data_IF_118602415260
#
_entry.id   IF_118602415260
#
_cell.length_a   1.000
_cell.length_b   1.000
_cell.length_c   1.000
_cell.angle_alpha   90.00
_cell.angle_beta   90.00
_cell.angle_gamma   90.00
#
_symmetry.space_group_name_H-M   'P 1'
#
loop_
_entity.id
_entity.type
_entity.pdbx_description
1 polymer ?
#
# COMPACT_ATOMS: atom_id res chain seq x y z
N UNK A 1 -19.77 2.51 -14.98
CA UNK A 1 -20.36 1.93 -14.53
C UNK A 1 -19.86 0.52 -12.59
N UNK A 2 -19.19 -0.66 -13.58
CA UNK A 2 -18.62 -1.32 -12.34
C UNK A 2 -17.62 -0.78 -11.27
N UNK A 3 -16.80 -0.23 -11.55
CA UNK A 3 -15.84 0.38 -10.72
C UNK A 3 -16.49 1.42 -9.73
N UNK A 4 -17.55 2.23 -10.10
CA UNK A 4 -18.41 2.67 -9.60
C UNK A 4 -19.10 2.47 -8.32
N UNK A 5 -19.57 1.68 -8.77
CA UNK A 5 -20.82 0.76 -7.76
C UNK A 5 -19.82 0.09 -6.91
N UNK A 6 -18.40 -0.98 -7.12
CA UNK A 6 -17.64 -1.29 -6.64
C UNK A 6 -17.35 0.02 -5.14
N UNK A 7 -16.95 0.78 -5.78
CA UNK A 7 -16.13 1.90 -4.81
C UNK A 7 -17.54 2.55 -3.56
N UNK A 8 -18.71 2.73 -3.88
CA UNK A 8 -19.57 3.51 -2.98
C UNK A 8 -20.04 2.29 -2.38
N UNK A 9 -19.89 0.83 -2.79
CA UNK A 9 -20.52 -0.40 -1.73
C UNK A 9 -19.21 -0.65 -0.75
N UNK A 10 -17.84 -0.38 -1.29
CA UNK A 10 -16.60 -0.47 -0.49
C UNK A 10 -16.53 0.35 0.54
N UNK A 11 -16.80 2.20 0.50
CA UNK A 11 -16.83 3.05 1.20
C UNK A 11 -17.83 3.15 2.25
N UNK A 12 -18.88 2.21 1.33
CA UNK A 12 -19.87 2.66 2.72
C UNK A 12 -19.88 1.71 3.61
N UNK A 13 -19.16 0.14 3.07
CA UNK A 13 -18.99 -0.84 4.36
C UNK A 13 -17.95 -0.44 5.05
N UNK A 14 -16.52 0.31 4.82
CA UNK A 14 -15.61 0.52 5.75
C UNK A 14 -16.66 1.80 6.40
N UNK A 15 -17.54 2.58 6.32
CA UNK A 15 -17.69 3.54 7.43
C UNK A 15 -18.49 3.34 7.88
N UNK A 16 -19.45 1.87 7.65
CA UNK A 16 -20.14 1.30 9.09
C UNK A 16 -19.22 0.63 9.87
N UNK A 17 -18.28 -0.86 8.83
CA UNK A 17 -17.60 -0.92 9.96
C UNK A 17 -16.60 -0.09 10.69
N UNK A 18 -16.32 1.39 10.69
CA UNK A 18 -15.83 2.15 11.61
C UNK A 18 -16.41 2.73 12.35
N UNK A 19 -17.93 2.67 12.27
CA UNK A 19 -19.19 3.19 13.16
C UNK A 19 -18.98 2.18 14.31
N UNK A 20 -19.16 1.07 13.81
CA UNK A 20 -18.77 -0.47 14.09
C UNK A 20 -18.11 -0.31 15.71
N UNK A 21 -16.72 -0.35 15.12
CA UNK A 21 -15.85 -0.63 15.57
C UNK A 21 -15.42 0.49 16.35
N UNK A 22 -15.89 1.62 16.38
CA UNK A 22 -15.50 3.05 17.39
C UNK A 22 -16.61 2.53 18.35
N UNK A 23 -18.20 1.81 17.89
CA UNK A 23 -19.18 1.52 18.66
C UNK A 23 -18.66 1.14 19.95
N UNK A 24 -17.58 -0.61 19.41
CA UNK A 24 -17.21 -1.48 20.23
C UNK A 24 -15.94 -0.69 21.09
N UNK A 25 -15.43 -0.06 20.96
CA UNK A 25 -14.51 0.50 21.28
C UNK A 25 -15.01 1.10 22.70
N UNK A 26 -15.55 1.99 22.53
CA UNK A 26 -16.35 3.11 23.32
C UNK A 26 -16.67 2.08 24.49
N UNK A 27 -17.35 1.00 24.32
CA UNK A 27 -17.61 -0.03 25.60
C UNK A 27 -16.23 -0.73 26.36
N UNK A 28 -15.22 -0.32 25.73
CA UNK A 28 -13.74 -0.80 26.38
C UNK A 28 -13.40 0.20 27.14
N UNK A 29 -14.15 1.17 26.58
CA UNK A 29 -13.38 3.04 27.22
C UNK A 29 -12.17 3.29 25.85
N UNK A 30 -12.13 3.00 24.51
CA UNK A 30 -11.25 3.34 23.95
C UNK A 30 -11.29 4.36 23.14
N UNK A 31 -11.14 5.53 22.95
CA UNK A 31 -12.05 6.10 21.86
C UNK A 31 -11.11 6.97 20.95
N UNK A 32 -11.72 6.49 19.70
CA UNK A 32 -11.55 6.85 18.35
C UNK A 32 -10.20 5.97 17.42
N UNK A 33 -10.35 4.34 17.76
CA UNK A 33 -10.52 3.36 16.98
C UNK A 33 -10.83 3.09 16.11
N UNK A 34 -10.50 3.55 14.76
CA UNK A 34 -10.64 3.01 13.60
C UNK A 34 -10.51 1.81 12.95
N UNK A 35 -10.92 0.76 11.73
CA UNK A 35 -10.48 -0.17 10.98
C UNK A 35 -9.07 -0.14 10.72
N UNK A 36 -9.36 1.17 10.09
CA UNK A 36 -7.78 1.75 9.12
C UNK A 36 -6.74 1.60 10.44
N UNK A 37 -6.88 2.21 11.67
CA UNK A 37 -6.16 2.20 12.59
C UNK A 37 -5.56 0.76 12.92
N UNK A 38 -6.83 -0.08 13.36
CA UNK A 38 -6.04 -1.81 13.18
C UNK A 38 -5.75 -2.28 12.50
N UNK A 39 -6.07 -2.63 11.22
CA UNK A 39 -5.13 -2.60 10.17
C UNK A 39 -3.74 -1.93 9.74
N UNK A 40 -3.86 -1.04 10.45
CA UNK A 40 -2.34 0.14 10.08
C UNK A 40 -1.49 -0.90 11.25
N UNK A 41 -1.84 -1.07 12.22
CA UNK A 41 -0.55 -1.69 13.48
C UNK A 41 -0.25 -3.49 13.06
N UNK A 42 -1.52 -3.92 12.32
CA UNK A 42 -1.12 -5.34 11.53
C UNK A 42 -0.27 -5.38 10.50
N UNK A 43 -0.45 -4.01 9.83
CA UNK A 43 0.61 -4.15 8.49
C UNK A 43 1.52 -2.93 8.54
N UNK A 44 1.78 -2.31 9.82
CA UNK A 44 3.04 -1.41 10.40
C UNK A 44 4.31 -2.53 10.12
N UNK A 45 4.43 -3.73 10.52
CA UNK A 45 5.54 -4.77 10.39
C UNK A 45 6.20 -4.65 9.00
N UNK A 46 5.05 -5.33 8.42
CA UNK A 46 5.38 -5.50 6.66
C UNK A 46 6.00 -4.33 6.25
N UNK A 47 5.28 -2.59 6.29
CA UNK A 47 5.74 -0.99 6.02
C UNK A 47 7.10 -0.77 6.54
N UNK A 48 7.73 -1.48 7.92
CA UNK A 48 8.83 -1.44 8.06
C UNK A 48 9.94 -2.35 7.47
N UNK A 49 9.26 -3.20 7.30
CA UNK A 49 10.26 -4.18 6.44
C UNK A 49 10.36 -3.87 4.94
N UNK A 50 9.91 -3.36 4.35
CA UNK A 50 10.01 -2.58 3.36
C UNK A 50 11.09 -1.06 2.90
N UNK A 51 11.25 -1.26 4.38
CA UNK A 51 12.06 0.19 4.16
C UNK A 51 11.39 1.75 4.69
N UNK A 52 10.30 1.72 5.54
CA UNK A 52 9.66 3.09 5.62
C UNK A 52 10.05 3.28 6.73
N UNK A 53 10.73 4.88 7.34
CA UNK A 53 11.06 5.37 8.25
C UNK A 53 9.97 4.75 9.42
N UNK A 54 10.37 4.77 11.39
CA UNK A 54 9.32 3.97 12.00
C UNK A 54 8.07 4.80 12.29
N UNK A 55 8.34 6.69 12.62
CA UNK A 55 7.03 6.98 12.53
C UNK A 55 6.30 7.18 11.13
N UNK A 56 6.52 6.79 10.15
CA UNK A 56 5.11 6.75 8.78
C UNK A 56 4.89 5.22 8.76
N UNK A 57 5.54 4.27 9.55
CA UNK A 57 5.34 3.05 9.18
C UNK A 57 3.71 2.40 9.94
N UNK A 58 3.35 3.08 10.77
CA UNK A 58 1.56 2.97 11.20
C UNK A 58 0.83 3.90 10.19
N UNK A 59 1.22 5.03 9.48
CA UNK A 59 0.18 5.80 8.74
C UNK A 59 0.29 4.56 6.95
N UNK A 60 1.84 4.26 6.64
CA UNK A 60 1.98 3.16 5.54
C UNK A 60 1.08 2.01 5.71
N UNK A 61 1.17 1.18 6.93
CA UNK A 61 0.63 0.21 7.49
C UNK A 61 -1.14 0.14 7.20
N UNK A 62 -1.51 1.73 7.60
CA UNK A 62 -2.73 1.84 7.11
C UNK A 62 -3.44 1.41 5.85
N UNK A 63 -2.75 2.71 5.07
CA UNK A 63 -2.91 2.43 3.84
C UNK A 63 -2.80 1.03 2.31
N UNK A 64 -2.01 -0.12 3.15
CA UNK A 64 -1.77 -1.60 2.81
C UNK A 64 -3.04 -2.37 3.41
N UNK A 65 -3.71 -1.77 4.42
CA UNK A 65 -4.60 -2.23 4.97
C UNK A 65 -6.03 -2.06 4.13
N UNK A 66 -5.64 -0.89 4.23
CA UNK A 66 -7.22 -0.19 3.44
C UNK A 66 -6.91 -0.58 2.00
N UNK A 67 -6.10 -0.56 1.57
CA UNK A 67 -5.94 -1.60 0.12
C UNK A 67 -6.43 -3.10 -0.14
N UNK A 68 -5.90 -3.70 0.82
CA UNK A 68 -6.60 -5.04 0.79
C UNK A 68 -7.70 -5.65 0.84
N UNK A 69 -8.51 -4.53 2.28
CA UNK A 69 -10.01 -4.64 2.96
C UNK A 69 -10.79 -3.94 1.69
N UNK A 70 -10.72 -2.89 1.04
CA UNK A 70 -11.47 -1.81 0.36
C UNK A 70 -11.14 -1.97 -1.00
N UNK A 71 -9.99 -1.22 -1.86
CA UNK A 71 -9.46 -0.87 -2.88
C UNK A 71 -8.06 -0.04 -2.87
N UNK A 72 -7.39 -0.52 -4.25
CA UNK A 72 -5.98 0.84 -4.33
C UNK A 72 -6.58 2.20 -4.82
N UNK A 73 -8.05 2.28 -4.92
CA UNK A 73 -8.49 4.01 -5.01
C UNK A 73 -8.72 4.57 -4.05
N UNK A 74 -9.39 3.62 -2.94
CA UNK A 74 -9.82 4.55 -1.53
C UNK A 74 -8.16 4.74 -0.85
N UNK A 75 -7.31 3.67 -0.91
CA UNK A 75 -5.64 3.93 -0.50
C UNK A 75 -4.96 5.07 -0.93
N UNK A 76 -4.96 5.19 -2.31
CA UNK A 76 -4.84 6.23 -3.02
C UNK A 76 -5.09 7.74 -2.90
N UNK A 77 -6.33 8.10 -2.80
CA UNK A 77 -6.91 9.14 -2.06
C UNK A 77 -6.55 9.72 -0.65
N UNK A 78 -6.79 8.64 -0.12
CA UNK A 78 -6.07 8.90 1.41
C UNK A 78 -4.25 9.10 1.72
N UNK A 79 -3.56 8.54 0.43
CA UNK A 79 -2.36 9.04 0.48
C UNK A 79 -2.21 10.23 0.19
N UNK A 80 -3.08 10.43 -1.15
CA UNK A 80 -3.33 12.26 -1.38
C UNK A 80 -3.72 13.13 -0.58
N UNK A 81 -4.54 12.40 0.33
CA UNK A 81 -5.12 13.33 1.03
C UNK A 81 -3.57 13.96 2.60
N UNK A 82 -3.08 12.77 2.65
CA UNK A 82 -1.57 12.80 3.52
C UNK A 82 -0.96 13.61 2.95
N UNK A 83 -0.46 13.31 1.81
CA UNK A 83 0.45 14.54 0.57
C UNK A 83 -0.09 15.92 1.12
N UNK A 84 -1.22 15.75 0.95
CA UNK A 84 -1.22 17.53 0.64
C UNK A 84 -0.90 17.91 2.13
N UNK A 85 -1.44 17.02 3.44
CA UNK A 85 -1.13 17.56 4.59
C UNK A 85 0.31 17.20 5.47
N UNK A 86 1.04 16.57 4.73
CA UNK A 86 2.45 16.85 4.38
C UNK A 86 2.84 15.76 5.98
N UNK A 87 1.96 14.65 5.96
CA UNK A 87 2.38 14.03 7.23
C UNK A 87 3.02 12.65 6.78
N UNK A 88 3.79 12.52 5.93
CA UNK A 88 4.42 11.53 5.43
C UNK A 88 5.51 11.77 5.05
N UNK A 89 7.35 11.33 5.13
CA UNK A 89 7.97 11.87 4.34
C UNK A 89 8.45 11.09 3.30
N UNK A 90 9.07 11.67 1.91
CA UNK A 90 9.36 11.40 0.81
C UNK A 90 9.62 9.87 0.42
N UNK A 91 10.33 9.52 1.56
CA UNK A 91 11.17 7.93 1.52
C UNK A 91 9.76 7.06 1.58
N UNK A 92 8.54 7.46 2.50
CA UNK A 92 7.71 6.57 3.03
C UNK A 92 6.45 6.73 1.61
N UNK A 93 6.17 8.08 1.18
CA UNK A 93 5.28 8.42 0.10
C UNK A 93 5.88 7.88 -0.78
N UNK A 94 7.37 7.51 -1.44
CA UNK A 94 7.42 6.21 -2.52
C UNK A 94 7.21 5.24 -2.24
N UNK A 95 7.89 4.62 -1.06
CA UNK A 95 7.08 3.35 -0.72
C UNK A 95 6.05 2.90 -0.93
N UNK A 96 4.82 4.01 -0.47
CA UNK A 96 3.69 3.87 -0.26
C UNK A 96 2.99 3.84 -1.72
N UNK A 97 3.44 4.11 -2.94
CA UNK A 97 2.99 4.50 -4.23
C UNK A 97 3.25 3.21 -4.77
N UNK A 98 4.48 2.55 -4.61
CA UNK A 98 4.78 1.10 -4.84
C UNK A 98 3.81 0.13 -4.20
N UNK A 99 4.37 0.30 -2.76
CA UNK A 99 3.70 -0.76 -2.54
C UNK A 99 1.64 -0.95 -2.86
N UNK A 100 1.43 0.15 -2.86
CA UNK A 100 -0.28 0.24 -3.14
C UNK A 100 -0.50 0.57 -4.83
N UNK A 101 0.53 0.07 -5.93
CA UNK A 101 0.47 -0.36 -7.50
C UNK A 101 -0.28 -1.79 -7.03
N UNK A 102 -1.33 -1.92 -7.32
CA UNK A 102 -1.61 -3.46 -7.87
C UNK A 102 -3.20 -3.81 -7.37
N UNK A 103 -4.24 -4.27 -7.79
CA UNK A 103 -5.25 -4.52 -7.74
C UNK A 103 -5.34 -5.70 -7.02
N UNK A 104 -4.82 -6.20 -6.07
CA UNK A 104 -4.73 -7.19 -5.21
C UNK A 104 -5.15 -6.98 -3.44
N UNK A 105 -7.07 -6.79 -3.74
CA UNK A 105 -8.05 -6.43 -3.00
C UNK A 105 -9.30 -7.67 -2.79
N UNK A 106 -9.46 -7.85 -2.32
CA UNK A 106 -10.73 -9.00 -2.10
C UNK A 106 -12.02 -8.64 -3.60
N UNK A 107 -12.04 -7.54 -3.12
CA UNK A 107 -13.14 -6.94 -4.75
C UNK A 107 -12.42 -7.41 -5.86
N UNK A 108 -11.44 -7.10 -6.28
CA UNK A 108 -10.63 -7.34 -7.94
C UNK A 108 -10.36 -9.12 -7.85
N UNK A 109 -10.32 -9.46 -6.87
CA UNK A 109 -10.43 -11.00 -6.59
C UNK A 109 -11.50 -11.69 -7.30
N UNK A 110 -12.51 -11.09 -6.30
CA UNK A 110 -14.45 -11.70 -6.43
C UNK A 110 -14.27 -11.41 -8.42
N UNK A 111 -13.60 -10.38 -8.73
CA UNK A 111 -14.47 -9.36 -10.34
C UNK A 111 -13.71 -10.58 -11.10
N UNK A 112 -11.99 -10.87 -11.07
CA UNK A 112 -11.02 -11.77 -12.04
C UNK A 112 -11.89 -13.20 -11.52
N UNK A 113 -12.25 -13.55 -10.67
CA UNK A 113 -12.84 -15.07 -10.21
C UNK A 113 -13.85 -15.15 -10.85
N UNK A 114 -14.81 -14.27 -10.93
CA UNK A 114 -16.34 -14.04 -11.90
C UNK A 114 -16.08 -13.99 -13.22
N UNK A 115 -14.77 -13.28 -13.85
CA UNK A 115 -14.44 -12.95 -15.50
C UNK A 115 -14.26 -14.87 -15.78
N UNK A 116 -12.68 -15.47 -15.07
CA UNK A 116 -12.17 -16.79 -16.12
C UNK A 116 -13.46 -17.73 -15.38
N UNK A 117 -14.23 -17.78 -14.01
CA UNK A 117 -15.63 -18.75 -14.36
C UNK A 117 -16.43 -18.43 -15.47
N UNK A 118 -16.29 -17.24 -15.96
CA UNK A 118 -17.49 -17.69 -17.05
C UNK A 118 -17.00 -18.10 -18.16
N UNK A 119 -15.42 -17.61 -18.53
CA UNK A 119 -14.89 -18.26 -19.53
C UNK A 119 -14.43 -19.60 -19.51
N UNK A 120 -13.89 -20.35 -18.42
CA UNK A 120 -13.72 -22.09 -17.91
C UNK A 120 -14.56 -22.42 -17.05
N UNK A 121 -15.73 -22.30 -17.34
CA UNK A 121 -16.90 -22.91 -16.05
C UNK A 121 -16.18 -24.25 -15.88
N UNK A 122 -15.66 -25.16 -16.04
CA UNK A 122 -14.99 -26.07 -15.57
C UNK A 122 -13.72 -25.80 -14.66
N UNK A 123 -13.47 -24.87 -14.74
CA UNK A 123 -11.91 -24.81 -13.52
C UNK A 123 -12.57 -23.90 -12.48
N UNK A 124 -14.13 -23.74 -12.36
CA UNK A 124 -13.92 -22.99 -11.25
C UNK A 124 -13.96 -23.34 -9.63
N UNK A 125 -13.69 -24.65 -9.77
CA UNK A 125 -13.06 -25.11 -8.50
C UNK A 125 -11.82 -24.73 -8.11
N UNK A 126 -11.10 -24.89 -8.97
CA UNK A 126 -9.84 -24.63 -9.34
C UNK A 126 -8.85 -23.30 -8.82
N UNK A 127 -9.89 -22.28 -9.23
CA UNK A 127 -10.23 -20.68 -9.30
C UNK A 127 -10.40 -20.23 -7.61
N UNK A 128 -11.60 -21.10 -7.08
CA UNK A 128 -12.06 -20.98 -6.23
C UNK A 128 -11.14 -21.71 -4.79
N UNK A 129 -10.16 -22.21 -4.79
CA UNK A 129 -9.48 -22.92 -4.22
C UNK A 129 -8.23 -21.81 -4.20
N UNK A 130 -7.57 -21.56 -5.39
CA UNK A 130 -6.09 -20.53 -5.43
C UNK A 130 -6.48 -19.29 -5.20
N UNK A 131 -7.76 -18.38 -5.15
CA UNK A 131 -8.13 -17.01 -5.37
C UNK A 131 -7.41 -16.60 -4.03
N UNK A 132 -6.89 -17.13 -2.98
CA UNK A 132 -6.69 -16.50 -1.69
C UNK A 132 -5.29 -16.33 -1.48
N UNK A 133 -4.76 -17.62 -2.70
CA UNK A 133 -3.06 -17.22 -2.41
C UNK A 133 -2.57 -16.30 -3.70
N UNK A 134 -3.52 -16.28 -4.60
CA UNK A 134 -3.41 -15.31 -5.51
C UNK A 134 -3.91 -13.93 -4.96
N UNK A 135 -4.27 -13.43 -4.15
CA UNK A 135 -4.39 -12.38 -3.45
C UNK A 135 -3.25 -12.15 -2.65
N UNK A 136 -2.71 -12.66 -2.07
CA UNK A 136 -1.45 -13.12 -1.28
C UNK A 136 -0.37 -12.46 -2.21
N UNK A 137 0.33 -13.62 -2.99
CA UNK A 137 0.66 -13.24 -4.44
C UNK A 137 0.70 -12.23 -4.75
N UNK A 138 -0.18 -11.51 -5.20
CA UNK A 138 -0.18 -10.09 -6.26
C UNK A 138 0.21 -9.03 -4.85
N UNK A 139 -0.11 -9.20 -3.44
CA UNK A 139 -0.07 -8.03 -2.69
C UNK A 139 1.24 -8.18 -2.17
N UNK A 140 2.31 -9.55 -2.05
CA UNK A 140 3.62 -9.63 -1.95
C UNK A 140 4.44 -9.33 -3.65
N UNK A 141 3.59 -9.18 -4.79
CA UNK A 141 4.43 -8.69 -6.00
C UNK A 141 4.41 -7.28 -5.77
N UNK A 142 3.08 -6.38 -5.38
CA UNK A 142 3.46 -4.73 -4.90
C UNK A 142 4.59 -4.77 -3.55
N UNK A 143 4.60 -5.45 -2.96
CA UNK A 143 5.76 -5.19 -1.57
C UNK A 143 7.31 -4.86 -2.36
N UNK A 144 7.39 -5.95 -3.24
CA UNK A 144 8.95 -6.34 -4.10
C UNK A 144 9.43 -4.95 -4.91
N UNK A 145 8.28 -4.36 -5.63
CA UNK A 145 8.46 -3.38 -5.97
C UNK A 145 8.72 -2.26 -5.31
N UNK A 146 8.00 -1.88 -3.91
CA UNK A 146 8.19 -0.94 -2.88
C UNK A 146 9.47 -1.30 -2.21
N UNK A 147 9.65 -2.73 -1.79
CA UNK A 147 11.49 -2.48 -1.71
C UNK A 147 12.26 -2.34 -2.43
N UNK A 148 12.06 -2.72 -3.69
CA UNK A 148 12.83 -2.08 -5.10
C UNK A 148 13.47 -0.67 -4.95
N UNK A 149 12.20 0.06 -4.73
CA UNK A 149 11.70 1.64 -4.98
C UNK A 149 12.77 2.25 -3.79
N UNK A 150 12.58 1.54 -2.23
CA UNK A 150 13.15 1.92 -1.08
C UNK A 150 14.94 1.98 -0.87
N UNK A 151 15.26 0.71 -1.63
CA UNK A 151 16.94 0.40 -2.08
C UNK A 151 16.83 1.79 -3.16
N UNK A 152 17.00 2.33 -4.00
CA UNK A 152 16.98 3.42 -4.72
C UNK A 152 16.72 4.45 -4.46
N UNK A 153 15.67 4.23 -3.51
CA UNK A 153 16.07 6.22 -2.57
C UNK A 153 17.04 6.42 -2.05
N UNK A 154 17.75 7.36 -2.88
CA UNK A 154 19.01 8.33 -2.44
C UNK A 154 18.43 9.49 -1.54
N UNK A 155 18.33 9.35 -0.54
CA UNK A 155 18.42 10.71 0.15
C UNK A 155 19.57 11.37 0.09
N UNK A 156 19.11 12.84 0.12
CA UNK A 156 20.42 13.83 0.05
C UNK A 156 21.30 14.00 1.30
N UNK A 157 20.62 13.37 2.50
CA UNK A 157 21.73 12.83 3.85
C UNK A 157 22.40 11.46 3.52
N UNK A 158 21.97 10.70 3.01
CA UNK A 158 22.88 9.26 2.45
C UNK A 158 24.29 9.74 1.61
N UNK A 159 24.17 10.87 0.70
CA UNK A 159 25.57 10.95 -0.05
C UNK A 159 27.05 10.69 0.80
N UNK A 160 26.90 10.73 2.10
CA UNK A 160 28.33 10.85 2.61
C UNK A 160 28.56 8.81 2.69
N UNK A 161 27.58 7.88 2.99
CA UNK A 161 27.87 6.55 3.15
C UNK A 161 28.29 5.91 2.04
N UNK A 162 27.92 6.47 0.38
CA UNK A 162 27.57 5.86 -0.72
C UNK A 162 29.24 6.33 -1.55
N UNK A 163 30.56 7.16 -0.24
CA UNK A 163 31.02 7.84 -0.94
C UNK A 163 32.24 6.47 -0.19
N UNK A 164 31.73 5.61 0.49
CA UNK A 164 32.68 5.00 1.55
C UNK A 164 33.31 3.42 0.34
N UNK A 165 31.61 2.81 -0.04
CA UNK A 165 31.89 1.96 -0.76
C UNK A 165 31.94 1.90 -2.32
N UNK A 166 32.10 2.96 -2.94
CA UNK A 166 32.66 3.26 -3.83
C UNK A 166 34.15 3.40 -3.96
N UNK A 167 34.51 2.22 -4.91
CA UNK A 167 35.77 2.34 -5.71
C UNK A 167 35.65 3.01 -6.95
N UNK A 168 36.38 3.55 -6.63
CA UNK A 168 36.37 5.28 -7.46
C UNK A 168 36.16 5.38 -8.87
N UNK A 169 35.16 6.10 -9.41
CA UNK A 169 34.83 6.75 -10.41
C UNK A 169 33.80 7.55 -10.02
N UNK A 170 34.88 9.24 -9.98
CA UNK A 170 33.85 10.23 -9.98
C UNK A 170 34.04 10.61 -11.27
N UNK A 171 32.36 10.41 -12.16
CA UNK A 171 32.12 10.81 -13.09
C UNK A 171 31.18 11.82 -12.88
N UNK A 172 31.22 13.14 -13.08
CA UNK A 172 30.47 14.51 -12.48
C UNK A 172 29.57 14.41 -13.64
N UNK A 173 29.75 13.63 -14.91
CA UNK A 173 28.28 13.66 -15.53
C UNK A 173 27.50 12.82 -15.09
N UNK A 174 27.13 11.73 -14.34
CA UNK A 174 26.10 10.89 -14.44
C UNK A 174 25.49 11.18 -12.80
N UNK A 175 25.66 12.81 -12.12
CA UNK A 175 25.18 12.99 -11.06
C UNK A 175 24.42 14.35 -11.77
N UNK A 176 23.81 14.46 -13.04
CA UNK A 176 23.48 14.93 -13.64
C UNK A 176 22.37 14.71 -14.32
N UNK A 177 22.40 13.27 -14.48
CA UNK A 177 21.05 12.40 -15.36
C UNK A 177 20.17 11.98 -14.36
N UNK A 178 20.71 12.20 -12.92
CA UNK A 178 20.11 11.45 -11.74
C UNK A 178 19.12 12.16 -11.18
N UNK A 179 19.21 13.75 -11.58
CA UNK A 179 18.77 14.77 -10.55
C UNK A 179 17.53 14.79 -11.60
N UNK A 180 16.49 14.23 -11.00
CA UNK A 180 15.26 14.48 -12.11
C UNK A 180 14.64 15.68 -11.11
N UNK A 181 14.09 16.43 -12.23
CA UNK A 181 13.69 18.21 -11.53
C UNK A 181 12.68 17.91 -10.73
N UNK A 182 12.84 18.21 -9.78
CA UNK A 182 11.76 18.85 -8.98
C UNK A 182 10.76 19.76 -9.38
N UNK A 183 9.67 18.90 -9.69
CA UNK A 183 8.59 20.40 -9.78
C UNK A 183 7.34 20.11 -8.89
#
# INVERSE_FOLDING_TARGET
AAVAAMLIVCVSLVALTNDLVEWLASLVGIDGLTLEALLGYACAPLAFAMGVPREDCLQVGSLIGIKIVTNEFVAYQKLGDMLKANTLGDRAELVATYALCGFSNFGSMGIMTGAITAMAPQQKSAVSRDVFMALIAGTLACFSTGCVASVLYIDDGDSADVHLFGHGSGDPSLMSVLRTPSC
#
